data_IF_264742599681
#
_entry.id   IF_264742599681
#
_cell.length_a   1.000
_cell.length_b   1.000
_cell.length_c   1.000
_cell.angle_alpha   90.00
_cell.angle_beta   90.00
_cell.angle_gamma   90.00
#
_symmetry.space_group_name_H-M   'P 1'
#
loop_
_entity.id
_entity.type
_entity.pdbx_description
1 polymer ?
#
# COMPACT_ATOMS: atom_id res chain seq x y z
N UNK A 1 13.50 10.54 -12.01
CA UNK A 1 12.87 10.22 -10.92
C UNK A 1 13.77 8.83 -10.79
N UNK A 2 14.38 8.69 -9.04
CA UNK A 2 15.35 7.37 -9.41
C UNK A 2 15.05 7.06 -7.65
N UNK A 3 14.21 6.37 -7.74
CA UNK A 3 13.71 4.79 -6.74
C UNK A 3 13.90 3.59 -7.17
N UNK A 4 13.76 3.03 -5.93
CA UNK A 4 13.74 1.07 -6.16
C UNK A 4 12.77 0.67 -5.53
N UNK A 5 12.01 -0.39 -6.50
CA UNK A 5 10.77 -0.81 -5.61
C UNK A 5 11.37 -2.27 -5.03
N UNK A 6 10.97 -2.83 -4.08
CA UNK A 6 10.77 -4.09 -4.04
C UNK A 6 10.13 -4.55 -3.31
N UNK A 7 9.39 -5.73 -3.83
CA UNK A 7 8.26 -6.57 -3.58
C UNK A 7 8.92 -7.49 -2.21
N UNK A 8 8.16 -7.32 -1.11
CA UNK A 8 8.09 -8.43 -0.46
C UNK A 8 7.06 -9.69 -0.23
N UNK A 9 5.84 -9.30 -0.30
CA UNK A 9 4.71 -9.82 -0.41
C UNK A 9 3.48 -9.50 -0.06
N UNK A 10 2.58 -9.77 -0.83
CA UNK A 10 1.25 -9.08 -0.85
C UNK A 10 0.83 -7.86 -1.37
N UNK A 11 0.60 -6.73 0.09
CA UNK A 11 0.82 -5.36 -0.48
C UNK A 11 1.93 -4.68 0.26
N UNK A 12 2.61 -5.25 0.75
CA UNK A 12 4.11 -5.12 1.45
C UNK A 12 5.01 -4.49 0.46
N UNK A 13 5.71 -3.36 0.13
CA UNK A 13 6.22 -2.89 -1.03
C UNK A 13 7.61 -2.22 0.12
N UNK A 14 9.02 -2.07 -0.64
CA UNK A 14 9.88 -0.92 0.19
C UNK A 14 10.30 -0.22 -1.25
N UNK A 15 10.16 0.95 -0.85
CA UNK A 15 10.06 1.68 -2.12
C UNK A 15 11.28 2.85 -1.61
N UNK A 16 12.49 2.54 -2.15
CA UNK A 16 13.77 2.84 -1.95
C UNK A 16 13.76 4.10 -2.71
N UNK A 17 13.88 5.54 -2.18
CA UNK A 17 14.66 7.01 -2.70
C UNK A 17 15.72 7.41 -2.12
N UNK A 18 15.95 8.71 -2.87
CA UNK A 18 17.53 9.50 -2.76
C UNK A 18 17.58 9.33 -1.11
N UNK A 19 16.90 10.10 -0.66
CA UNK A 19 16.80 10.41 0.84
C UNK A 19 15.73 9.56 1.94
N UNK A 20 15.18 8.69 1.73
CA UNK A 20 14.24 8.22 2.49
C UNK A 20 13.92 7.03 1.52
N UNK A 21 13.39 6.15 3.08
CA UNK A 21 12.42 4.99 2.58
C UNK A 21 11.02 4.60 3.00
N UNK A 22 10.30 4.43 1.99
CA UNK A 22 8.84 3.86 2.50
C UNK A 22 8.82 2.71 2.59
N UNK A 23 7.61 2.09 3.67
CA UNK A 23 7.37 0.74 3.77
C UNK A 23 6.29 0.75 3.93
N UNK A 24 5.28 -0.36 3.23
CA UNK A 24 4.22 -0.45 3.11
C UNK A 24 3.76 -1.61 3.75
N UNK A 25 2.57 -1.45 4.49
CA UNK A 25 1.47 -2.81 4.90
C UNK A 25 1.93 -4.06 4.95
N UNK A 26 3.19 -4.21 5.72
CA UNK A 26 4.33 -5.00 6.29
C UNK A 26 3.84 -6.45 7.42
N UNK A 27 3.18 -7.36 6.54
CA UNK A 27 2.67 -8.68 6.85
C UNK A 27 3.61 -9.74 6.99
N UNK A 28 4.29 -9.95 5.96
CA UNK A 28 5.12 -11.60 6.07
C UNK A 28 5.95 -10.61 5.17
N UNK A 29 7.35 -11.17 5.22
CA UNK A 29 9.26 -11.58 5.23
C UNK A 29 8.85 -12.97 4.95
N UNK A 30 8.89 -13.86 3.89
CA UNK A 30 8.93 -15.34 4.01
C UNK A 30 10.69 -15.67 3.94
N UNK A 31 11.44 -15.06 3.76
CA UNK A 31 13.20 -15.34 4.61
C UNK A 31 13.18 -14.47 5.14
N UNK A 32 12.97 -13.61 5.63
CA UNK A 32 13.37 -12.71 7.17
C UNK A 32 14.42 -11.67 6.28
N UNK A 33 14.18 -11.01 5.10
CA UNK A 33 15.20 -10.71 4.53
C UNK A 33 15.25 -9.05 4.46
N UNK A 34 13.84 -8.64 4.89
CA UNK A 34 13.47 -7.00 4.29
C UNK A 34 13.97 -5.72 5.07
N UNK A 35 15.54 -6.34 5.84
CA UNK A 35 16.44 -5.18 6.00
C UNK A 35 17.67 -5.29 4.99
N UNK A 36 17.29 -6.28 4.47
CA UNK A 36 18.95 -5.81 3.20
C UNK A 36 18.20 -5.14 2.14
N UNK A 37 17.14 -4.70 2.20
CA UNK A 37 16.37 -3.42 1.66
C UNK A 37 16.32 -1.68 2.52
N UNK A 38 16.81 -2.14 3.57
CA UNK A 38 17.14 -0.98 4.48
C UNK A 38 18.01 -0.42 4.23
N UNK A 39 18.64 0.77 3.39
CA UNK A 39 20.19 1.23 3.70
C UNK A 39 20.24 1.67 5.16
N UNK A 40 21.19 1.49 5.35
CA UNK A 40 21.73 2.55 6.61
C UNK A 40 21.05 3.88 7.03
N UNK A 41 20.99 4.09 8.04
CA UNK A 41 20.76 5.95 8.04
C UNK A 41 19.77 6.52 7.34
N UNK A 42 19.08 5.98 6.06
CA UNK A 42 18.12 6.52 5.71
C UNK A 42 16.73 6.96 7.04
N UNK A 43 15.90 7.86 6.78
CA UNK A 43 14.67 7.91 7.26
C UNK A 43 14.00 7.17 7.03
N UNK A 44 12.90 6.23 7.52
CA UNK A 44 12.13 5.13 7.29
C UNK A 44 10.85 5.53 7.64
N UNK A 45 9.63 5.42 6.71
CA UNK A 45 8.63 5.77 7.05
C UNK A 45 7.61 4.64 6.69
N UNK A 46 7.10 4.27 8.28
CA UNK A 46 6.19 2.60 7.42
C UNK A 46 5.21 3.05 7.41
N UNK A 47 4.11 2.77 6.57
CA UNK A 47 2.73 2.95 6.47
C UNK A 47 1.75 1.77 6.65
N UNK A 48 0.81 1.68 7.41
CA UNK A 48 -0.19 1.02 7.46
C UNK A 48 -1.71 1.69 7.34
N UNK A 49 -2.05 0.85 6.29
CA UNK A 49 -3.49 1.12 4.92
C UNK A 49 -4.83 0.95 6.25
N UNK A 50 -4.45 -0.55 6.84
CA UNK A 50 -5.43 -0.92 7.82
C UNK A 50 -4.65 -2.25 8.74
N UNK A 51 -5.79 -2.67 10.02
CA UNK A 51 -5.74 -2.90 11.13
C UNK A 51 -5.99 -4.80 10.28
N UNK A 52 -6.40 -5.12 9.02
CA UNK A 52 -6.36 -6.67 8.17
C UNK A 52 -5.07 -7.20 8.81
N UNK A 53 -4.95 -8.54 8.86
CA UNK A 53 -4.00 -9.57 9.25
C UNK A 53 -2.91 -9.49 8.32
N UNK A 54 -2.88 -9.54 7.37
CA UNK A 54 -2.47 -9.37 5.66
C UNK A 54 -1.72 -7.96 5.52
N UNK A 55 -2.06 -7.06 6.07
CA UNK A 55 -1.73 -5.90 5.94
C UNK A 55 -0.64 -5.25 7.09
N UNK A 56 -0.98 -5.78 8.42
CA UNK A 56 -0.64 -5.09 9.74
C UNK A 56 0.07 -6.70 10.66
N UNK A 57 1.51 -6.27 10.79
CA UNK A 57 2.02 -6.44 11.48
C UNK A 57 3.13 -6.14 12.89
N UNK A 58 2.56 -6.57 13.76
CA UNK A 58 2.79 -5.54 15.15
C UNK A 58 4.67 -5.81 15.35
N UNK A 59 4.97 -6.68 14.54
CA UNK A 59 6.54 -6.71 14.74
C UNK A 59 6.95 -5.22 14.19
N UNK A 60 6.88 -5.02 13.00
CA UNK A 60 7.64 -3.53 12.56
C UNK A 60 7.66 -2.36 14.24
N UNK A 61 7.00 -2.23 15.03
CA UNK A 61 7.04 -2.00 16.27
C UNK A 61 8.52 -2.30 16.93
N UNK A 62 8.93 -3.26 16.71
CA UNK A 62 10.24 -3.91 17.31
C UNK A 62 11.61 -2.94 16.61
N UNK A 63 11.42 -2.97 15.22
CA UNK A 63 12.58 -2.47 14.35
C UNK A 63 13.32 -1.45 14.64
N UNK A 64 12.98 -0.28 15.82
CA UNK A 64 13.40 0.80 16.44
C UNK A 64 14.97 0.09 17.25
N UNK A 65 14.50 -1.13 17.82
CA UNK A 65 15.68 -2.01 18.63
C UNK A 65 16.92 -2.58 17.20
N UNK A 66 16.07 -2.97 16.09
CA UNK A 66 16.50 -3.49 15.28
C UNK A 66 17.57 -2.39 14.35
N UNK A 67 17.17 -1.69 13.82
CA UNK A 67 17.79 -1.01 13.06
C UNK A 67 18.00 1.13 13.81
N UNK A 68 19.47 1.24 12.83
CA UNK A 68 20.02 2.40 13.04
C UNK A 68 19.20 3.75 12.81
N UNK A 69 17.95 3.29 11.94
CA UNK A 69 17.47 4.47 10.91
C UNK A 69 16.75 4.91 11.80
N UNK A 70 15.90 6.09 11.79
CA UNK A 70 15.07 7.13 12.38
C UNK A 70 13.77 6.58 11.85
N UNK A 71 12.90 6.02 12.40
CA UNK A 71 11.81 5.46 12.05
C UNK A 71 10.52 6.23 12.17
N UNK A 72 9.67 6.30 11.56
CA UNK A 72 8.47 7.29 11.73
C UNK A 72 6.79 6.33 11.31
N UNK A 73 5.78 5.91 11.62
CA UNK A 73 5.05 5.19 11.38
C UNK A 73 4.47 6.19 11.36
N UNK A 74 2.94 6.19 9.86
CA UNK A 74 2.41 6.23 9.55
C UNK A 74 1.38 5.68 9.15
N UNK A 75 0.25 5.39 10.02
CA UNK A 75 -1.22 4.31 10.35
C UNK A 75 -2.47 5.13 10.37
N UNK A 76 -3.05 4.22 9.74
CA UNK A 76 -4.61 4.42 9.75
C UNK A 76 -5.10 4.30 11.11
N UNK A 77 -6.51 5.30 11.53
CA UNK A 77 -6.90 5.10 12.90
C UNK A 77 -7.53 4.31 13.24
N UNK A 78 -8.22 3.03 12.40
CA UNK A 78 -8.21 1.67 12.57
C UNK A 78 -7.08 0.75 13.39
N UNK A 79 -6.06 0.75 12.72
CA UNK A 79 -4.90 0.46 13.15
C UNK A 79 -4.47 0.90 14.67
N UNK A 80 -4.64 1.93 14.91
CA UNK A 80 -4.27 2.81 16.18
C UNK A 80 -4.70 2.23 17.48
N UNK A 81 -6.11 1.76 17.24
CA UNK A 81 -6.85 0.83 18.31
C UNK A 81 -6.07 -0.62 18.80
N UNK A 82 -5.17 -0.89 17.76
CA UNK A 82 -4.90 -2.71 18.44
C UNK A 82 -3.51 -1.69 18.94
N UNK A 83 -3.02 -0.80 18.64
CA UNK A 83 -1.38 -0.24 19.41
C UNK A 83 -1.57 0.43 20.87
N UNK A 84 -2.86 1.08 20.77
CA UNK A 84 -3.18 2.17 22.00
C UNK A 84 -1.98 1.51 23.25
N UNK A 85 -1.96 0.56 23.56
CA UNK A 85 -1.53 -0.11 24.81
C UNK A 85 -0.19 -0.18 24.88
N UNK A 86 0.87 0.00 23.54
CA UNK A 86 1.93 0.67 23.34
C UNK A 86 2.61 1.75 23.29
N UNK A 87 1.43 2.78 22.94
CA UNK A 87 1.72 4.42 22.87
C UNK A 87 1.62 4.92 24.59
N UNK A 88 1.03 3.92 25.23
CA UNK A 88 0.96 4.77 27.03
C UNK A 88 1.71 4.33 27.37
N UNK A 89 2.28 5.28 28.69
CA UNK A 89 4.09 5.08 29.35
C UNK A 89 3.74 4.40 30.39
N UNK A 90 2.18 4.27 30.82
CA UNK A 90 2.11 3.61 31.84
C UNK A 90 1.39 1.82 31.77
N UNK A 91 1.89 1.26 30.28
CA UNK A 91 1.83 -0.56 30.11
C UNK A 91 3.10 -0.79 31.26
N UNK A 92 2.00 -1.83 32.38
CA UNK A 92 2.85 -2.16 33.35
C UNK A 92 3.19 -3.75 32.94
N UNK A 93 3.24 -4.13 31.82
CA UNK A 93 3.82 -5.38 31.18
C UNK A 93 5.27 -5.17 30.84
N UNK A 94 6.01 -5.96 32.19
CA UNK A 94 7.25 -6.13 32.09
C UNK A 94 7.88 -6.75 30.80
N UNK A 95 8.93 -6.10 30.63
CA UNK A 95 9.06 -6.77 29.49
C UNK A 95 8.91 -6.59 27.85
N UNK A 96 7.66 -5.31 27.70
CA UNK A 96 6.84 -5.11 26.49
C UNK A 96 7.71 -3.92 25.88
N UNK A 97 7.79 -3.94 24.32
CA UNK A 97 7.83 -3.24 23.63
C UNK A 97 6.80 -1.56 23.82
N UNK A 98 7.81 -0.67 23.98
CA UNK A 98 7.37 0.80 24.04
C UNK A 98 7.75 1.31 22.93
N UNK A 99 6.97 1.92 22.41
CA UNK A 99 6.30 2.88 21.17
C UNK A 99 6.99 4.44 21.59
N UNK A 100 7.82 5.03 21.03
CA UNK A 100 7.99 6.87 21.27
C UNK A 100 6.36 7.30 21.09
N UNK A 101 5.63 7.61 21.07
CA UNK A 101 4.12 8.23 20.46
C UNK A 101 4.83 9.54 19.17
N UNK A 102 5.81 9.93 19.72
CA UNK A 102 6.19 11.18 18.87
C UNK A 102 6.69 10.66 17.26
N UNK A 103 6.59 9.11 17.12
CA UNK A 103 7.16 8.72 16.15
C UNK A 103 5.80 8.11 15.05
N UNK A 104 4.94 8.03 15.74
CA UNK A 104 3.82 7.35 15.25
C UNK A 104 2.74 8.41 14.93
N UNK A 105 2.19 8.67 13.78
CA UNK A 105 1.20 9.90 13.23
C UNK A 105 -0.23 8.81 12.96
N UNK A 106 -1.18 8.94 13.37
CA UNK A 106 -2.13 8.30 13.01
C UNK A 106 -3.16 9.32 12.33
N UNK A 107 -3.23 8.61 11.23
CA UNK A 107 -4.73 9.22 10.16
C UNK A 107 -5.76 9.24 9.87
N UNK A 108 -6.67 9.43 9.57
CA UNK A 108 -8.06 9.01 8.94
C UNK A 108 -8.26 9.68 7.77
N UNK A 109 -9.30 9.31 6.74
CA UNK A 109 -9.87 9.89 5.63
C UNK A 109 -9.79 11.43 5.64
N UNK A 110 -8.98 12.41 4.31
CA UNK A 110 -9.07 13.31 4.49
C UNK A 110 -7.87 14.25 5.93
N UNK A 111 -7.40 13.06 6.29
CA UNK A 111 -6.01 13.90 7.11
C UNK A 111 -4.32 13.93 6.08
N UNK A 112 -3.87 14.86 6.97
CA UNK A 112 -2.53 14.86 6.52
C UNK A 112 -1.68 14.78 6.86
N UNK A 113 -0.12 14.63 6.34
CA UNK A 113 1.16 14.55 7.41
C UNK A 113 1.82 15.25 6.65
N UNK A 114 2.91 15.63 7.26
CA UNK A 114 4.31 17.03 6.25
C UNK A 114 5.35 17.13 7.30
N UNK A 115 6.69 16.41 6.86
CA UNK A 115 8.11 16.66 7.14
C UNK A 115 9.12 17.36 6.10
N UNK A 116 10.25 17.35 6.44
CA UNK A 116 10.87 17.91 5.48
C UNK A 116 11.30 16.91 4.23
N UNK A 117 10.89 15.95 4.24
CA UNK A 117 11.11 14.59 2.91
C UNK A 117 9.63 14.56 2.51
N UNK A 118 8.76 14.25 3.21
CA UNK A 118 7.43 13.83 2.82
C UNK A 118 6.21 14.60 2.98
N UNK A 119 5.10 14.55 1.84
CA UNK A 119 4.42 15.08 2.57
C UNK A 119 3.30 13.75 2.02
N UNK A 120 2.24 13.09 3.21
CA UNK A 120 1.01 12.47 2.61
C UNK A 120 -0.39 12.69 3.17
N UNK A 121 -1.22 12.49 1.62
CA UNK A 121 -2.68 12.75 2.00
C UNK A 121 -3.38 11.45 2.09
N UNK A 122 -4.38 11.29 3.53
CA UNK A 122 -5.17 9.71 3.61
C UNK A 122 -6.46 10.35 3.11
N UNK A 123 -6.69 8.94 2.32
CA UNK A 123 -7.70 9.07 1.70
C UNK A 123 -8.60 7.90 2.35
N UNK A 124 -10.22 7.71 2.05
CA UNK A 124 -11.03 6.27 2.85
C UNK A 124 -10.31 5.11 1.54
N UNK A 125 -11.25 4.66 1.82
CA UNK A 125 -10.93 3.11 1.24
C UNK A 125 -12.51 2.26 1.02
N UNK A 126 -12.45 1.23 0.29
CA UNK A 126 -13.80 0.85 0.12
C UNK A 126 -13.96 -0.38 1.10
N UNK A 127 -12.56 -0.79 1.69
CA UNK A 127 -13.22 -1.59 2.74
C UNK A 127 -12.99 -0.48 4.27
N UNK A 128 -11.83 -0.97 4.94
CA UNK A 128 -11.40 0.33 6.29
C UNK A 128 -10.00 0.65 5.96
N UNK A 129 -9.79 1.34 7.10
CA UNK A 129 -8.85 2.48 6.71
C UNK A 129 -8.34 3.22 5.98
N UNK A 130 -7.35 3.09 4.84
CA UNK A 130 -6.86 4.64 4.96
C UNK A 130 -5.96 3.60 3.29
N UNK A 131 -6.26 4.65 1.72
CA UNK A 131 -5.19 4.73 0.86
C UNK A 131 -4.30 6.17 1.15
N UNK A 132 -2.78 6.08 0.94
CA UNK A 132 -2.03 7.05 0.67
C UNK A 132 -2.09 7.51 -0.54
N UNK A 133 -1.92 8.79 -0.71
CA UNK A 133 -1.06 9.49 -1.91
C UNK A 133 0.55 10.24 -1.20
N UNK A 134 1.78 9.78 -1.25
CA UNK A 134 2.95 10.19 -0.85
C UNK A 134 3.77 11.04 -1.89
N UNK A 135 3.94 12.55 -1.36
CA UNK A 135 4.65 13.59 -2.45
C UNK A 135 5.82 13.67 -1.46
N UNK A 136 6.98 13.14 -2.35
CA UNK A 136 8.29 13.41 -2.66
C UNK A 136 9.18 13.97 -3.66
N UNK A 137 9.48 15.08 -3.12
CA UNK A 137 9.99 16.00 -4.13
C UNK A 137 9.55 16.16 -5.95
N UNK A 138 8.19 16.37 -6.01
CA UNK A 138 7.80 16.13 -7.12
C UNK A 138 7.23 15.00 -7.89
N UNK A 139 6.93 13.78 -6.98
CA UNK A 139 7.41 12.23 -7.17
C UNK A 139 6.08 11.72 -6.50
N UNK A 140 4.71 11.75 -6.77
CA UNK A 140 3.38 10.59 -6.39
C UNK A 140 3.37 9.39 -6.46
N UNK A 141 3.46 9.14 -5.20
CA UNK A 141 3.50 7.50 -4.89
C UNK A 141 2.03 7.66 -4.47
N UNK A 142 1.35 6.83 -5.04
CA UNK A 142 -0.14 6.14 -4.48
C UNK A 142 -0.14 4.77 -3.95
N UNK A 143 -0.37 4.29 -2.86
CA UNK A 143 -0.81 3.04 -2.37
C UNK A 143 -1.95 2.70 -1.89
N UNK A 144 -2.98 1.95 -2.30
CA UNK A 144 -4.16 1.65 -2.69
C UNK A 144 -4.59 1.09 -1.32
N UNK A 145 -3.54 0.32 -0.80
CA UNK A 145 -4.27 -0.39 0.37
C UNK A 145 -5.17 -1.36 0.13
N UNK A 146 -6.46 -1.55 0.83
CA UNK A 146 -7.69 -2.44 0.05
C UNK A 146 -8.75 -1.34 -0.74
N UNK A 147 -8.47 -0.02 -1.13
CA UNK A 147 -9.36 0.76 -2.09
C UNK A 147 -9.41 -0.28 -3.29
N UNK A 148 -10.40 -0.59 -3.89
CA UNK A 148 -10.79 -1.03 -5.40
C UNK A 148 -12.18 -1.22 -4.84
N UNK A 149 -12.82 -1.90 -6.21
CA UNK A 149 -14.08 -1.82 -6.52
C UNK A 149 -14.32 -3.99 -6.28
N UNK A 150 -15.02 -3.69 -5.19
CA UNK A 150 -15.48 -5.21 -4.36
C UNK A 150 -16.26 -5.87 -5.28
N UNK A 151 -16.68 -6.22 -6.86
CA UNK A 151 -17.41 -6.58 -7.05
C UNK A 151 -17.93 -8.30 -7.07
N UNK A 152 -17.73 -8.75 -5.72
CA UNK A 152 -17.51 -10.04 -5.73
C UNK A 152 -18.51 -10.89 -6.30
N UNK A 153 -18.58 -12.41 -7.24
CA UNK A 153 -19.59 -12.87 -7.60
C UNK A 153 -20.87 -13.33 -6.98
N UNK A 154 -20.95 -13.50 -5.34
CA UNK A 154 -21.87 -13.96 -5.02
C UNK A 154 -23.29 -12.16 -4.88
N UNK A 155 -22.22 -11.07 -5.01
CA UNK A 155 -23.35 -10.41 -4.95
C UNK A 155 -23.87 -9.58 -5.79
N UNK A 156 -25.12 -9.29 -5.38
CA UNK A 156 -26.34 -8.72 -6.40
C UNK A 156 -26.09 -7.86 -7.22
N UNK A 157 -26.32 -7.19 -8.34
CA UNK A 157 -26.16 -6.40 -9.71
C UNK A 157 -26.46 -5.08 -8.65
N UNK A 158 -27.22 -4.92 -7.68
CA UNK A 158 -27.85 -3.45 -7.34
C UNK A 158 -26.42 -3.43 -6.17
N UNK A 159 -25.70 -4.48 -5.31
CA UNK A 159 -24.65 -4.58 -4.73
C UNK A 159 -23.45 -4.12 -5.61
N UNK A 160 -23.14 -4.78 -6.54
CA UNK A 160 -22.28 -4.82 -7.83
C UNK A 160 -21.97 -2.93 -7.92
N UNK A 161 -23.04 -2.56 -8.45
CA UNK A 161 -23.46 -0.92 -8.53
C UNK A 161 -22.91 -0.35 -7.58
N UNK A 162 -23.52 -0.22 -6.83
CA UNK A 162 -23.16 0.27 -4.88
C UNK A 162 -21.54 0.56 -4.95
N UNK A 163 -21.19 -0.93 -4.72
CA UNK A 163 -19.36 -1.12 -4.72
C UNK A 163 -18.90 -0.09 -5.57
N UNK A 164 -19.42 0.07 -6.79
CA UNK A 164 -18.59 0.77 -7.87
C UNK A 164 -18.87 1.96 -8.00
N UNK A 165 -20.01 2.60 -7.42
CA UNK A 165 -20.22 3.93 -6.96
C UNK A 165 -19.45 4.47 -5.88
N UNK A 166 -19.35 3.79 -4.75
CA UNK A 166 -17.98 3.62 -3.79
C UNK A 166 -17.05 4.15 -4.03
N UNK A 167 -16.81 3.12 -4.48
CA UNK A 167 -15.48 3.26 -5.59
C UNK A 167 -15.27 4.39 -6.14
N UNK A 168 -16.33 5.22 -7.30
CA UNK A 168 -15.49 6.42 -7.86
C UNK A 168 -16.07 7.02 -6.84
N UNK A 169 -16.04 7.44 -5.78
CA UNK A 169 -16.73 8.61 -4.90
C UNK A 169 -15.20 8.53 -4.74
N UNK A 170 -15.04 7.78 -3.96
CA UNK A 170 -13.52 7.49 -2.89
C UNK A 170 -12.32 8.22 -4.38
N UNK A 171 -12.32 7.42 -5.60
CA UNK A 171 -11.41 8.29 -6.50
C UNK A 171 -11.44 9.32 -6.62
N UNK A 172 -12.59 10.15 -6.72
CA UNK A 172 -13.07 11.25 -6.95
C UNK A 172 -12.52 12.63 -6.00
N UNK A 173 -12.19 11.80 -5.13
CA UNK A 173 -11.52 12.69 -3.67
C UNK A 173 -10.10 12.97 -3.96
N UNK A 174 -9.44 11.54 -4.18
CA UNK A 174 -8.19 11.67 -4.58
C UNK A 174 -7.67 12.57 -5.99
N UNK A 175 -8.57 12.51 -6.69
CA UNK A 175 -8.39 13.62 -8.39
C UNK A 175 -8.60 15.07 -7.66
N UNK A 176 -9.16 15.47 -6.22
CA UNK A 176 -9.47 16.93 -6.03
C UNK A 176 -7.95 16.82 -6.03
N UNK A 177 -6.67 16.14 -5.68
CA UNK A 177 -5.18 16.65 -5.15
C UNK A 177 -4.95 16.53 -6.20
N UNK A 178 -4.78 14.97 -6.94
CA UNK A 178 -4.03 14.89 -8.51
C UNK A 178 -4.52 14.12 -9.39
N UNK A 179 -4.81 14.18 -10.63
CA UNK A 179 -4.91 13.46 -11.51
C UNK A 179 -4.03 12.56 -11.88
N UNK A 180 -2.47 13.16 -12.07
CA UNK A 180 -1.23 12.68 -11.98
C UNK A 180 -0.86 11.86 -11.44
N UNK A 181 -0.27 10.41 -11.19
CA UNK A 181 0.26 9.77 -10.39
C UNK A 181 1.26 9.15 -11.24
N UNK A 182 2.51 9.04 -10.62
CA UNK A 182 3.65 8.67 -10.76
C UNK A 182 4.11 7.18 -10.56
N UNK A 183 4.14 6.93 -9.64
CA UNK A 183 3.79 5.36 -9.04
C UNK A 183 2.58 4.95 -8.68
N UNK A 184 1.57 3.81 -9.07
CA UNK A 184 0.14 3.54 -7.99
C UNK A 184 0.72 2.16 -7.86
N UNK A 185 1.06 1.44 -6.74
CA UNK A 185 0.61 0.12 -6.31
C UNK A 185 -1.05 -0.22 -5.93
N UNK A 186 -1.56 -1.09 -6.60
CA UNK A 186 -3.17 -0.90 -6.61
C UNK A 186 -3.50 -2.83 -6.75
N UNK A 187 -4.28 -3.25 -6.16
CA UNK A 187 -5.27 -4.08 -5.96
C UNK A 187 -5.39 -5.08 -7.29
N UNK A 188 -5.29 -5.96 -7.73
CA UNK A 188 -5.71 -6.45 -9.26
C UNK A 188 -5.69 -8.14 -8.16
N UNK A 189 -7.03 -8.55 -8.08
CA UNK A 189 -7.74 -9.45 -7.14
C UNK A 189 -8.75 -10.36 -7.78
N UNK A 190 -8.00 -11.71 -8.62
CA UNK A 190 -9.00 -12.24 -9.11
C UNK A 190 -9.78 -13.32 -8.19
N UNK A 191 -9.86 -13.01 -7.31
CA UNK A 191 -10.73 -13.58 -5.88
C UNK A 191 -12.08 -13.13 -6.11
N UNK A 192 -12.44 -11.36 -6.95
CA UNK A 192 -13.28 -10.72 -7.18
C UNK A 192 -14.48 -11.79 -8.16
N UNK A 193 -13.60 -12.86 -8.93
CA UNK A 193 -14.28 -12.93 -10.29
C UNK A 193 -13.48 -13.14 -11.24
N UNK A 194 -14.69 -13.12 -12.73
CA UNK A 194 -14.33 -12.65 -14.03
C UNK A 194 -13.88 -10.95 -14.27
N UNK A 195 -14.92 -10.04 -13.19
CA UNK A 195 -14.70 -8.59 -13.30
C UNK A 195 -12.80 -7.96 -12.01
N UNK A 196 -12.43 -9.42 -12.10
CA UNK A 196 -11.53 -8.26 -11.07
C UNK A 196 -10.55 -7.41 -11.69
N UNK A 197 -10.37 -7.19 -12.47
CA UNK A 197 -9.44 -5.97 -12.78
C UNK A 197 -10.27 -4.93 -13.15
N UNK A 198 -11.68 -4.75 -12.96
CA UNK A 198 -12.97 -3.60 -13.14
C UNK A 198 -12.42 -2.36 -12.49
N UNK A 199 -11.64 -2.69 -11.04
CA UNK A 199 -11.25 -1.13 -10.40
C UNK A 199 -10.09 -0.75 -10.65
N UNK A 200 -9.38 -1.41 -11.38
CA UNK A 200 -7.89 -0.82 -11.90
C UNK A 200 -7.70 -0.29 -13.16
N UNK A 201 -9.15 -0.55 -14.18
CA UNK A 201 -9.64 -0.02 -15.13
C UNK A 201 -10.22 1.17 -14.60
N UNK A 202 -11.08 1.29 -13.73
CA UNK A 202 -11.46 2.25 -13.16
C UNK A 202 -10.26 3.45 -13.11
N UNK A 203 -9.71 3.34 -11.99
CA UNK A 203 -8.45 3.54 -11.77
C UNK A 203 -7.99 4.74 -12.79
N UNK A 204 -7.06 3.49 -13.56
CA UNK A 204 -6.60 4.05 -14.89
C UNK A 204 -7.10 5.35 -16.07
N UNK A 205 -8.66 4.81 -15.94
CA UNK A 205 -9.61 6.00 -16.77
C UNK A 205 -9.69 7.50 -15.65
N UNK A 206 -9.23 7.34 -14.35
CA UNK A 206 -9.09 8.87 -13.65
C UNK A 206 -8.13 9.35 -13.72
N UNK A 207 -7.02 8.88 -13.62
CA UNK A 207 -5.41 8.82 -13.38
C UNK A 207 -4.73 8.75 -14.45
N UNK A 208 -4.22 9.50 -15.07
CA UNK A 208 -2.64 9.75 -15.38
C UNK A 208 -1.20 9.03 -15.07
N UNK A 209 -1.28 7.71 -14.83
CA UNK A 209 -0.64 6.61 -13.94
C UNK A 209 0.66 6.61 -15.05
N UNK A 210 2.02 6.36 -14.47
CA UNK A 210 2.95 6.41 -15.11
C UNK A 210 3.67 4.92 -15.02
N UNK A 211 3.31 4.41 -13.75
CA UNK A 211 4.00 3.29 -13.74
C UNK A 211 3.05 2.32 -12.37
N UNK A 212 2.32 1.86 -12.91
CA UNK A 212 1.36 0.52 -12.22
C UNK A 212 1.75 -0.59 -11.82
N UNK A 213 1.37 -1.10 -9.94
CA UNK A 213 2.45 -1.93 -10.13
C UNK A 213 0.84 -2.77 -9.41
N UNK A 214 0.74 -4.23 -9.48
CA UNK A 214 -0.35 -5.10 -9.26
C UNK A 214 0.30 -5.60 -8.08
N UNK A 215 -0.75 -5.78 -7.08
CA UNK A 215 -0.79 -6.34 -4.99
C UNK A 215 -2.14 -7.34 -4.96
N UNK A 216 -1.72 -7.48 -3.69
CA UNK A 216 -3.21 -8.08 -3.49
C UNK A 216 -3.40 -9.25 -3.76
N UNK A 217 -2.51 -10.22 -3.85
CA UNK A 217 -2.39 -11.49 -5.09
C UNK A 217 -1.74 -12.39 -3.86
N UNK A 218 -1.70 -12.13 -3.16
CA UNK A 218 -0.37 -13.65 -2.09
C UNK A 218 -0.96 -14.04 -0.80
N UNK A 219 -1.85 -13.58 -0.65
CA UNK A 219 -2.79 -14.14 1.01
C UNK A 219 -3.77 -15.69 0.09
N UNK A 220 -2.86 -16.57 0.27
CA UNK A 220 -3.40 -18.07 -0.08
C UNK A 220 -2.29 -18.93 -0.36
N UNK A 221 -2.72 -20.11 -0.50
CA UNK A 221 -1.45 -21.04 -0.74
C UNK A 221 -0.99 -20.75 -2.24
N UNK A 222 -0.01 -21.26 -2.20
CA UNK A 222 1.08 -21.34 -3.64
C UNK A 222 0.28 -21.54 -4.58
N UNK A 223 -0.39 -22.55 -4.72
CA UNK A 223 -0.99 -22.80 -6.41
C UNK A 223 -2.16 -21.72 -6.43
N UNK A 224 -2.83 -21.44 -5.74
CA UNK A 224 -3.91 -20.42 -5.82
C UNK A 224 -2.97 -18.58 -6.32
N UNK A 225 -2.09 -18.55 -5.46
CA UNK A 225 -0.89 -17.76 -5.62
C UNK A 225 -0.47 -17.46 -6.93
N UNK A 226 -0.40 -18.27 -7.82
CA UNK A 226 0.34 -18.76 -9.22
C UNK A 226 -1.26 -18.41 -10.06
N UNK A 227 -1.55 -18.79 -10.05
CA UNK A 227 -3.63 -18.31 -10.79
C UNK A 227 -3.29 -16.79 -10.77
N UNK A 228 -3.43 -16.42 -9.55
CA UNK A 228 -3.56 -15.51 -9.33
C UNK A 228 -2.46 -14.15 -10.38
N UNK A 229 -0.95 -14.81 -10.03
CA UNK A 229 -0.30 -13.89 -10.93
C UNK A 229 -0.98 -14.45 -12.30
N UNK A 230 -0.62 -15.22 -12.76
CA UNK A 230 -1.32 -15.82 -14.16
C UNK A 230 -2.18 -14.97 -15.18
N UNK A 231 -3.35 -14.57 -14.03
CA UNK A 231 -4.27 -13.79 -14.04
C UNK A 231 -4.02 -12.10 -14.20
N UNK A 232 -3.08 -11.66 -13.47
CA UNK A 232 -2.63 -10.40 -13.79
C UNK A 232 -1.88 -10.16 -14.52
N UNK A 233 -0.71 -11.81 -15.02
CA UNK A 233 -0.10 -11.31 -15.98
C UNK A 233 -1.47 -11.16 -17.54
N UNK A 234 -2.58 -12.12 -17.52
CA UNK A 234 -3.60 -12.02 -18.69
C UNK A 234 -4.14 -10.23 -18.77
N UNK A 235 -4.31 -9.70 -17.47
CA UNK A 235 -4.85 -8.16 -17.36
C UNK A 235 -3.54 -7.54 -18.47
N UNK A 236 -2.52 -7.79 -18.21
CA UNK A 236 -1.46 -6.86 -18.80
C UNK A 236 -1.40 -6.72 -20.34
N UNK A 237 -2.06 -7.46 -21.07
CA UNK A 237 -2.55 -7.31 -22.28
C UNK A 237 -3.85 -6.24 -22.62
N UNK A 238 -4.25 -5.96 -21.76
CA UNK A 238 -5.74 -5.44 -21.86
C UNK A 238 -5.12 -3.98 -21.39
N UNK A 239 -4.65 -3.88 -20.52
CA UNK A 239 -4.26 -2.40 -19.89
C UNK A 239 -3.27 -1.98 -21.38
N UNK A 240 -2.42 -2.42 -22.31
CA UNK A 240 -2.34 -1.40 -23.21
C UNK A 240 -2.82 -0.67 -24.03
N UNK A 241 -4.12 -1.63 -23.89
CA UNK A 241 -5.47 -0.38 -24.86
C UNK A 241 -5.98 0.79 -24.12
N UNK A 242 -5.99 0.35 -22.64
CA UNK A 242 -6.59 1.02 -21.69
C UNK A 242 -5.69 2.14 -21.47
N UNK A 243 -4.68 2.06 -21.07
CA UNK A 243 -3.62 3.44 -20.87
C UNK A 243 -2.30 2.98 -21.34
N UNK A 244 -1.90 3.34 -22.77
CA UNK A 244 -1.04 2.87 -23.37
C UNK A 244 0.27 3.21 -23.13
N UNK A 245 0.50 4.78 -22.19
CA UNK A 245 1.46 5.54 -21.80
C UNK A 245 2.21 4.90 -20.34
N UNK A 246 0.98 4.16 -19.27
CA UNK A 246 1.04 3.19 -18.27
C UNK A 246 2.61 1.90 -18.39
N UNK A 247 3.30 2.04 -17.74
CA UNK A 247 4.28 0.99 -17.12
C UNK A 247 3.92 0.11 -16.76
N UNK A 248 3.25 -1.10 -17.03
CA UNK A 248 2.89 -1.88 -15.97
C UNK A 248 3.77 -3.27 -15.56
N UNK A 249 4.07 -3.22 -14.34
CA UNK A 249 5.43 -3.93 -13.28
C UNK A 249 5.00 -4.87 -12.28
N UNK A 250 4.86 -6.20 -12.95
CA UNK A 250 4.52 -7.60 -12.20
C UNK A 250 5.76 -7.51 -11.38
N UNK A 251 5.47 -7.69 -10.32
CA UNK A 251 6.32 -8.06 -9.36
C UNK A 251 5.66 -8.89 -8.37
N UNK A 252 6.00 -10.29 -8.91
CA UNK A 252 5.23 -11.64 -7.83
C UNK A 252 6.13 -12.53 -7.07
N UNK A 253 7.46 -12.42 -7.58
CA UNK A 253 8.50 -13.21 -6.40
C UNK A 253 8.69 -12.55 -5.16
N UNK A 254 8.91 -12.83 -3.86
CA UNK A 254 9.49 -12.06 -3.43
C UNK A 254 11.04 -11.72 -3.17
N UNK A 255 10.99 -10.50 -2.98
CA UNK A 255 12.51 -9.56 -2.89
C UNK A 255 12.65 -9.71 -4.55
N UNK A 256 11.60 -9.28 -5.49
CA UNK A 256 12.17 -8.94 -6.92
C UNK A 256 12.26 -7.22 -7.42
N UNK A 257 12.79 -7.21 -7.26
CA UNK A 257 12.98 -5.18 -7.51
C UNK A 257 12.78 -4.64 -8.74
N UNK A 258 12.77 -3.57 -9.23
CA UNK A 258 12.74 -2.59 -10.08
C UNK A 258 13.10 -1.67 -9.83
N UNK A 259 14.09 -0.72 -10.83
CA UNK A 259 14.34 0.52 -10.47
C UNK A 259 13.26 1.76 -11.50
N UNK A 260 13.06 2.85 -11.18
CA UNK A 260 12.53 3.52 -11.91
C UNK A 260 13.01 5.05 -12.13
N UNK A 261 13.15 5.52 -13.36
CA UNK A 261 14.37 6.55 -13.54
C UNK A 261 13.35 7.70 -13.75
#
# INVERSE_FOLDING_TARGET
MNCSITYIWHDCFVVELNDCILIFDYWVDPDGRIFDFITPEKPVYIFVSHHHKDHFNKEIFTWTSLLKNKISYIISNDVARFIKHLLTPRSTYKGKLQIDPKSVTILSEGDSFSDELISVNAFGSTDIGCSYLINHSSTLIFHAGDLNAWILEEKTHLEKTQEITDFKHKLSRIAETSTTIDIAMFPIDSRIGCDYAIGADIFLNQFDTKHLIPMHFANCDEALRQRRIDDVHAYKNTITHLSPDTEFHILSKPYEKIHIE
#
